data_IF_229302072159
#
_entry.id   IF_229302072159
#
_cell.length_a   1.000
_cell.length_b   1.000
_cell.length_c   1.000
_cell.angle_alpha   90.00
_cell.angle_beta   90.00
_cell.angle_gamma   90.00
#
_symmetry.space_group_name_H-M   'P 1'
#
loop_
_entity.id
_entity.type
_entity.pdbx_description
1 polymer ?
#
# COMPACT_ATOMS: atom_id res chain seq x y z
N UNK A 1 24.97 -17.27 15.22
CA UNK A 1 24.12 -15.69 14.79
C UNK A 1 22.99 -16.10 15.13
N UNK A 2 22.33 -15.24 15.82
CA UNK A 2 20.68 -15.12 15.68
C UNK A 2 19.82 -15.04 14.61
N UNK A 3 19.04 -16.32 14.04
CA UNK A 3 18.00 -16.33 13.04
C UNK A 3 17.19 -15.29 13.42
N UNK A 4 17.22 -14.10 13.01
CA UNK A 4 16.14 -13.33 12.97
C UNK A 4 15.44 -13.05 12.01
N UNK A 5 14.11 -13.42 12.02
CA UNK A 5 13.01 -13.44 11.10
C UNK A 5 13.00 -12.06 10.63
N UNK A 6 13.20 -12.14 9.06
CA UNK A 6 13.78 -11.29 7.73
C UNK A 6 12.08 -10.79 8.10
N UNK A 7 12.09 -8.86 7.70
CA UNK A 7 11.26 -8.21 7.55
C UNK A 7 10.25 -8.39 6.01
N UNK A 8 9.15 -7.91 5.67
CA UNK A 8 8.19 -8.79 5.14
C UNK A 8 9.17 -7.81 4.05
N UNK A 9 9.24 -6.77 3.74
CA UNK A 9 10.57 -6.03 3.13
C UNK A 9 11.06 -6.89 2.33
N UNK A 10 12.26 -7.54 3.42
CA UNK A 10 13.20 -8.43 2.93
C UNK A 10 13.00 -9.81 1.93
N UNK A 11 11.53 -10.56 2.82
CA UNK A 11 11.14 -12.11 2.43
C UNK A 11 10.62 -11.55 1.09
N UNK A 12 9.90 -10.20 0.01
CA UNK A 12 9.17 -10.26 -0.90
C UNK A 12 10.32 -10.33 -1.91
N UNK A 13 11.34 -9.82 -1.28
CA UNK A 13 12.55 -9.65 -2.33
C UNK A 13 13.20 -8.13 -2.82
N UNK A 14 12.52 -7.90 -1.52
CA UNK A 14 13.01 -6.06 -1.64
C UNK A 14 12.35 -5.01 -2.82
N UNK A 15 13.65 -4.04 -2.93
CA UNK A 15 12.83 -2.47 -3.52
C UNK A 15 12.33 -3.28 -5.14
N UNK A 16 13.20 -3.89 -6.02
CA UNK A 16 13.46 -4.39 -7.11
C UNK A 16 11.77 -4.99 -7.39
N UNK A 17 11.92 -5.41 -6.70
CA UNK A 17 10.35 -6.33 -6.35
C UNK A 17 9.34 -5.96 -6.13
N UNK A 18 9.21 -4.92 -5.31
CA UNK A 18 8.06 -3.46 -5.03
C UNK A 18 7.94 -2.67 -6.34
N UNK A 19 9.27 -2.14 -7.02
CA UNK A 19 8.91 -1.30 -8.48
C UNK A 19 8.26 -2.16 -9.30
N UNK A 20 8.69 -3.59 -9.60
CA UNK A 20 7.83 -4.21 -10.60
C UNK A 20 6.50 -4.57 -10.43
N UNK A 21 5.96 -4.93 -8.92
CA UNK A 21 4.90 -5.33 -8.38
C UNK A 21 3.86 -3.32 -8.61
N UNK A 22 4.23 -2.28 -8.25
CA UNK A 22 3.88 -0.88 -8.31
C UNK A 22 3.77 -0.82 -9.91
N UNK A 23 4.69 -1.56 -10.86
CA UNK A 23 4.73 -1.11 -12.44
C UNK A 23 3.35 -1.59 -13.18
N UNK A 24 4.10 -3.33 -12.54
CA UNK A 24 2.49 -3.76 -13.05
C UNK A 24 1.21 -3.74 -12.73
N UNK A 25 1.09 -3.18 -11.42
CA UNK A 25 -0.68 -2.81 -10.92
C UNK A 25 -0.96 -1.18 -11.26
N UNK A 26 -0.33 -0.57 -11.58
CA UNK A 26 -0.26 0.45 -12.39
C UNK A 26 -0.56 0.80 -13.77
N UNK A 27 -0.42 -0.34 -14.23
CA UNK A 27 -0.31 -0.81 -16.01
C UNK A 27 -1.85 -1.10 -15.74
N UNK A 28 -2.33 -2.32 -14.89
CA UNK A 28 -3.72 -2.70 -14.70
C UNK A 28 -4.81 -1.17 -14.63
N UNK A 29 -4.84 -0.67 -13.78
CA UNK A 29 -5.50 0.20 -13.13
C UNK A 29 -5.64 1.56 -14.26
N UNK A 30 -4.84 2.09 -15.00
CA UNK A 30 -4.99 2.36 -16.32
C UNK A 30 -5.60 2.13 -17.14
N UNK A 31 -6.36 0.90 -17.17
CA UNK A 31 -7.05 0.03 -18.21
C UNK A 31 -8.45 -0.12 -17.54
N UNK A 32 -8.43 -0.54 -16.09
CA UNK A 32 -10.08 -0.24 -15.46
C UNK A 32 -10.95 0.43 -15.15
N UNK A 33 -11.87 0.07 -15.80
CA UNK A 33 -13.04 0.85 -16.08
C UNK A 33 -13.68 1.58 -15.13
N UNK A 34 -13.24 1.21 -13.83
CA UNK A 34 -13.59 1.79 -12.27
C UNK A 34 -12.50 2.56 -11.60
N UNK A 35 -11.01 1.90 -12.12
CA UNK A 35 -10.40 2.61 -11.02
C UNK A 35 -9.56 3.93 -11.98
N UNK A 36 -9.80 3.74 -13.30
CA UNK A 36 -8.71 4.67 -14.05
C UNK A 36 -9.22 6.12 -14.16
N UNK A 37 -10.64 6.48 -13.67
CA UNK A 37 -11.00 7.92 -13.60
C UNK A 37 -10.23 8.75 -11.92
N UNK A 38 -10.35 7.54 -11.31
CA UNK A 38 -9.60 7.95 -10.13
C UNK A 38 -8.05 8.66 -9.90
N UNK A 39 -7.37 8.05 -11.21
CA UNK A 39 -6.01 7.97 -12.00
C UNK A 39 -5.74 8.95 -13.01
N UNK A 40 -6.77 9.20 -13.33
CA UNK A 40 -6.28 9.79 -14.73
C UNK A 40 -5.41 11.23 -14.66
N UNK A 41 -5.19 12.31 -14.01
CA UNK A 41 -4.41 12.84 -13.54
C UNK A 41 -3.46 12.23 -12.88
N UNK A 42 -2.72 10.87 -12.88
CA UNK A 42 -1.83 10.51 -12.31
C UNK A 42 -0.33 11.19 -13.08
N UNK A 43 0.39 11.19 -12.07
CA UNK A 43 1.82 11.19 -12.75
C UNK A 43 2.34 9.66 -12.99
N UNK A 44 3.72 10.35 -13.79
CA UNK A 44 4.15 8.51 -14.33
C UNK A 44 4.86 8.05 -13.06
N UNK A 45 5.57 9.03 -12.29
CA UNK A 45 6.43 8.78 -10.43
C UNK A 45 5.64 8.62 -9.90
N UNK A 46 3.91 8.46 -10.00
CA UNK A 46 3.34 7.73 -8.92
C UNK A 46 3.69 6.20 -8.08
N UNK A 47 3.47 4.83 -9.13
CA UNK A 47 3.89 3.80 -8.90
C UNK A 47 5.59 4.03 -8.24
N UNK A 48 6.32 4.73 -8.34
CA UNK A 48 7.80 4.83 -7.18
C UNK A 48 7.39 5.18 -6.02
N UNK A 49 6.54 6.20 -6.14
CA UNK A 49 6.07 6.77 -4.51
C UNK A 49 5.15 6.03 -3.81
N UNK A 50 4.43 4.85 -4.44
CA UNK A 50 3.77 3.91 -3.45
C UNK A 50 4.89 2.85 -3.03
N UNK A 51 5.14 2.59 -4.23
CA UNK A 51 6.51 1.26 -3.41
C UNK A 51 7.28 2.33 -2.73
N UNK A 52 8.07 3.06 -2.12
CA UNK A 52 8.47 3.80 -1.38
C UNK A 52 8.07 4.00 -0.27
N UNK A 53 6.18 3.97 -0.27
CA UNK A 53 5.54 4.11 0.69
C UNK A 53 5.44 2.54 1.32
N UNK A 54 5.30 1.53 0.69
CA UNK A 54 5.53 0.59 0.96
C UNK A 54 6.60 -0.14 1.65
N UNK A 55 7.76 0.31 1.36
CA UNK A 55 8.93 -0.19 1.72
C UNK A 55 8.87 0.11 2.81
N UNK A 56 9.11 1.53 3.38
CA UNK A 56 8.69 2.00 4.64
C UNK A 56 7.94 0.80 5.43
N UNK A 57 6.84 1.03 4.79
CA UNK A 57 5.57 0.29 5.70
C UNK A 57 6.52 -1.43 6.36
N UNK A 58 6.60 -1.90 5.22
CA UNK A 58 6.89 -3.24 5.07
C UNK A 58 8.39 -3.76 5.92
N UNK A 59 9.18 -2.61 6.32
CA UNK A 59 9.76 -2.64 7.38
C UNK A 59 11.85 -2.25 6.78
N UNK A 60 11.02 -1.82 5.21
CA UNK A 60 12.30 -1.50 4.93
C UNK A 60 12.88 0.15 5.13
N UNK A 61 13.66 1.29 4.20
CA UNK A 61 14.25 2.18 4.58
C UNK A 61 12.93 3.31 5.02
N UNK A 62 13.59 4.46 6.00
CA UNK A 62 12.65 5.55 5.93
C UNK A 62 12.15 6.31 4.94
N UNK A 63 12.45 5.84 3.75
CA UNK A 63 12.56 6.64 2.40
C UNK A 63 11.41 7.71 1.98
N UNK A 64 9.81 6.86 1.99
CA UNK A 64 9.01 7.73 2.13
C UNK A 64 8.96 9.03 3.18
N UNK A 65 9.14 9.07 4.11
CA UNK A 65 9.23 9.87 5.27
C UNK A 65 10.39 11.03 4.84
N UNK A 66 11.58 10.38 4.76
CA UNK A 66 12.85 11.43 4.54
C UNK A 66 12.50 12.40 3.69
N UNK A 67 12.04 11.58 2.10
CA UNK A 67 12.08 12.20 0.56
C UNK A 67 10.49 12.94 0.19
N UNK A 68 10.29 12.20 1.24
CA UNK A 68 8.23 12.80 0.78
C UNK A 68 6.85 13.18 1.99
N UNK A 69 8.10 13.25 3.01
CA UNK A 69 7.43 14.24 4.05
C UNK A 69 6.46 13.25 5.12
N UNK A 70 6.49 11.54 4.83
CA UNK A 70 6.01 10.64 5.56
C UNK A 70 4.27 10.51 5.96
N UNK A 71 3.61 10.27 6.77
CA UNK A 71 2.67 10.24 6.52
C UNK A 71 1.43 10.73 6.37
N UNK A 72 1.48 12.34 6.88
CA UNK A 72 0.76 13.86 7.19
C UNK A 72 1.09 13.48 5.32
N UNK A 73 1.78 13.79 4.55
CA UNK A 73 1.78 13.84 3.13
C UNK A 73 0.94 12.83 2.19
N UNK A 74 1.03 11.68 2.91
CA UNK A 74 0.30 10.36 2.20
C UNK A 74 -1.44 10.31 2.40
N UNK A 75 -1.55 11.35 3.30
CA UNK A 75 -2.90 11.43 3.79
C UNK A 75 -3.79 12.64 3.06
N UNK A 76 -2.47 13.61 2.82
CA UNK A 76 -3.14 15.41 1.88
C UNK A 76 -3.65 14.41 0.43
N UNK A 77 -2.88 13.79 -0.17
CA UNK A 77 -3.18 12.44 -1.49
C UNK A 77 -4.23 11.93 -1.43
N UNK A 78 -4.75 11.44 -0.30
CA UNK A 78 -6.03 10.46 -0.59
C UNK A 78 -7.54 11.88 -0.01
N UNK A 79 -7.42 12.74 0.43
CA UNK A 79 -8.03 14.11 1.15
C UNK A 79 -9.34 14.24 -0.43
N UNK A 80 -10.53 14.29 0.27
CA UNK A 80 -11.25 14.79 -1.21
C UNK A 80 -11.56 14.12 -2.06
N UNK A 81 -10.93 12.35 -2.35
CA UNK A 81 -11.11 11.88 -3.62
C UNK A 81 -11.76 11.04 -3.45
N UNK A 82 -13.01 10.67 -2.07
CA UNK A 82 -14.10 10.16 -2.27
C UNK A 82 -14.24 8.98 -2.53
N UNK A 83 -13.43 8.07 -2.44
CA UNK A 83 -13.13 7.08 -3.02
C UNK A 83 -14.38 6.08 -1.84
N UNK A 84 -14.90 4.96 -3.01
CA UNK A 84 -16.24 4.27 -2.76
C UNK A 84 -15.93 3.13 -2.68
N UNK A 85 -16.76 2.24 -1.79
CA UNK A 85 -16.15 1.02 -1.71
C UNK A 85 -15.37 -0.11 -2.63
N UNK A 86 -16.82 0.17 -3.53
CA UNK A 86 -16.46 -0.92 -5.13
C UNK A 86 -14.81 -0.64 -5.63
N UNK A 87 -14.72 0.58 -5.62
CA UNK A 87 -13.06 0.87 -5.84
C UNK A 87 -11.80 0.48 -5.18
N UNK A 88 -12.13 0.43 -3.88
CA UNK A 88 -11.36 0.29 -2.56
C UNK A 88 -10.87 -1.22 -3.00
N UNK A 89 -12.50 -1.88 -2.95
CA UNK A 89 -12.22 -3.35 -3.62
C UNK A 89 -11.38 -3.79 -5.06
N UNK A 90 -12.06 -3.25 -5.75
CA UNK A 90 -11.05 -3.83 -6.74
C UNK A 90 -9.81 -3.16 -7.13
N UNK A 91 -9.47 -1.92 -6.55
CA UNK A 91 -7.79 -1.66 -6.08
C UNK A 91 -7.13 -3.23 -5.30
N UNK A 92 -8.23 -3.83 -4.28
CA UNK A 92 -7.15 -4.53 -3.72
C UNK A 92 -7.17 -5.93 -4.42
N UNK A 93 -8.19 -6.52 -5.21
CA UNK A 93 -7.97 -7.25 -6.08
C UNK A 93 -6.98 -7.33 -7.33
N UNK A 94 -6.97 -5.98 -7.81
CA UNK A 94 -5.64 -5.77 -9.05
C UNK A 94 -5.08 -5.85 -8.33
N UNK A 95 -4.35 -5.30 -7.38
CA UNK A 95 -2.86 -5.38 -6.47
C UNK A 95 -2.59 -6.76 -6.16
N UNK A 96 -3.31 -7.61 -5.78
CA UNK A 96 -3.01 -9.09 -4.98
C UNK A 96 -3.20 -10.03 -6.17
N UNK A 97 -4.09 -9.55 -7.78
CA UNK A 97 -3.46 -9.98 -8.95
C UNK A 97 -1.93 -9.69 -9.74
N UNK A 98 -1.77 -8.83 -9.55
CA UNK A 98 -0.40 -8.24 -9.38
C UNK A 98 0.58 -8.87 -9.02
N UNK A 99 0.32 -9.34 -7.53
CA UNK A 99 1.47 -9.91 -6.52
C UNK A 99 1.64 -11.48 -7.03
N UNK A 100 0.42 -11.84 -7.38
CA UNK A 100 0.23 -13.54 -7.94
C UNK A 100 1.50 -13.18 -9.16
N UNK A 101 1.10 -12.50 -10.36
CA UNK A 101 1.62 -12.58 -11.62
C UNK A 101 2.77 -12.03 -11.50
N UNK A 102 3.26 -11.29 -10.43
CA UNK A 102 4.98 -11.19 -10.28
C UNK A 102 5.86 -12.07 -9.67
N UNK A 103 4.89 -13.42 -9.44
CA UNK A 103 5.49 -14.08 -8.53
C UNK A 103 6.39 -14.26 -7.10
N UNK A 104 5.50 -13.37 -5.89
CA UNK A 104 5.57 -12.83 -4.82
C UNK A 104 5.61 -14.43 -4.02
N UNK A 105 5.92 -14.46 -3.05
CA UNK A 105 6.35 -15.19 -2.10
C UNK A 105 4.68 -15.79 -1.85
N UNK A 106 4.50 -16.74 -1.63
CA UNK A 106 3.25 -17.82 -1.90
C UNK A 106 2.97 -18.40 -0.75
N UNK A 107 3.80 -18.46 0.38
CA UNK A 107 3.65 -19.06 1.60
C UNK A 107 2.74 -18.32 2.62
N UNK A 108 1.60 -19.20 2.78
CA UNK A 108 0.55 -18.73 4.21
C UNK A 108 1.06 -17.52 4.93
N UNK A 109 2.46 -17.73 5.20
CA UNK A 109 2.67 -16.73 6.69
C UNK A 109 2.41 -15.25 5.89
N UNK A 110 3.44 -15.36 4.78
CA UNK A 110 3.28 -13.54 4.14
C UNK A 110 2.57 -13.45 3.47
N UNK A 111 1.37 -14.64 2.93
CA UNK A 111 0.77 -14.15 2.10
C UNK A 111 -0.75 -13.46 2.77
N UNK A 112 -0.86 -13.94 4.40
CA UNK A 112 -1.54 -13.72 4.90
C UNK A 112 -1.40 -12.06 5.71
N UNK A 113 -0.05 -11.72 6.42
CA UNK A 113 0.50 -10.84 6.42
C UNK A 113 0.60 -9.25 5.50
N UNK A 114 0.93 -9.87 4.24
CA UNK A 114 0.76 -8.88 3.32
C UNK A 114 -0.81 -8.26 2.54
N UNK A 115 -1.74 -9.43 2.46
CA UNK A 115 -3.13 -9.59 2.23
C UNK A 115 -3.67 -7.92 3.49
N UNK A 116 -3.40 -8.42 5.09
CA UNK A 116 -3.68 -8.27 5.92
C UNK A 116 -3.21 -6.54 6.00
N UNK A 117 -2.07 -6.12 5.70
CA UNK A 117 -1.57 -4.87 5.33
C UNK A 117 -2.72 -4.04 4.59
N UNK A 118 -2.57 -4.50 3.54
CA UNK A 118 -3.34 -4.23 1.86
C UNK A 118 -4.74 -3.93 2.50
N UNK A 119 -5.54 -4.34 2.71
CA UNK A 119 -6.59 -4.52 2.77
C UNK A 119 -6.90 -3.58 4.24
N UNK A 120 -5.91 -3.74 5.29
CA UNK A 120 -6.49 -2.78 6.76
C UNK A 120 -5.84 -1.20 5.57
N UNK A 121 -4.84 -0.91 5.31
CA UNK A 121 -4.38 0.40 4.81
C UNK A 121 -5.34 0.54 3.47
N UNK A 122 -6.35 0.17 2.81
CA UNK A 122 -7.15 0.74 1.71
C UNK A 122 -8.39 1.07 2.03
N UNK A 123 -8.58 0.21 3.24
CA UNK A 123 -9.76 0.62 4.54
C UNK A 123 -9.44 2.04 4.65
N UNK A 124 -8.21 2.63 5.18
CA UNK A 124 -7.88 3.29 5.66
C UNK A 124 -7.97 5.00 4.94
N UNK A 125 -7.30 4.53 3.70
CA UNK A 125 -6.85 5.18 2.49
C UNK A 125 -8.79 5.72 2.16
N UNK A 126 -9.73 4.85 1.65
CA UNK A 126 -11.19 5.10 1.86
C UNK A 126 -11.67 6.00 2.77
N UNK A 127 -11.57 5.65 4.01
CA UNK A 127 -12.19 6.67 5.66
C UNK A 127 -11.16 7.67 5.58
N UNK A 128 -10.21 8.02 4.83
CA UNK A 128 -9.37 9.26 4.85
C UNK A 128 -10.01 10.51 3.27
N UNK A 129 -9.98 9.59 2.61
CA UNK A 129 -11.23 10.32 1.13
C UNK A 129 -11.84 11.22 1.45
N UNK A 130 -13.13 10.44 2.44
CA UNK A 130 -13.82 11.53 2.28
C UNK A 130 -14.46 13.03 2.43
N UNK A 131 -15.28 13.78 2.03
CA UNK A 131 -14.68 15.18 2.04
C UNK A 131 -14.52 15.58 3.49
N UNK A 132 -16.05 14.87 4.57
CA UNK A 132 -15.84 15.25 5.94
C UNK A 132 -14.79 14.02 6.60
N UNK A 133 -13.84 13.31 6.02
CA UNK A 133 -13.06 12.84 7.63
C UNK A 133 -12.15 13.28 8.23
N UNK A 134 -12.59 12.82 9.57
CA UNK A 134 -11.99 13.34 11.01
C UNK A 134 -10.70 13.25 10.43
N UNK A 135 -9.34 14.14 11.35
CA UNK A 135 -8.17 14.10 10.99
C UNK A 135 -7.62 13.23 11.56
N UNK A 136 -6.44 12.19 10.99
CA UNK A 136 -6.06 11.30 11.32
C UNK A 136 -4.98 11.57 12.73
N UNK A 137 -5.68 10.76 13.91
CA UNK A 137 -4.51 10.52 15.10
C UNK A 137 -2.96 9.86 14.92
N UNK A 138 -2.68 9.34 13.95
CA UNK A 138 -1.54 8.84 13.61
C UNK A 138 -0.80 9.94 12.98
N UNK A 139 0.85 9.64 13.60
CA UNK A 139 1.74 11.18 12.58
C UNK A 139 2.76 10.13 12.08
N UNK A 140 2.80 9.14 12.49
CA UNK A 140 4.09 8.62 11.26
C UNK A 140 3.52 7.12 10.63
N UNK A 141 4.50 6.73 9.57
CA UNK A 141 4.11 5.43 8.67
C UNK A 141 4.30 4.64 9.09
N UNK A 142 3.12 3.79 9.32
CA UNK A 142 3.13 2.20 10.07
C UNK A 142 3.97 1.25 9.83
N UNK A 143 4.20 1.15 10.85
CA UNK A 143 4.86 -0.50 9.97
C UNK A 143 4.23 -1.73 10.74
N UNK A 144 4.19 -2.50 9.30
CA UNK A 144 3.75 -3.94 9.67
C UNK A 144 4.89 -5.19 9.31
N UNK A 145 4.55 -6.25 10.21
CA UNK A 145 5.55 -7.44 10.16
C UNK A 145 4.42 -8.09 10.11
N UNK A 146 4.93 -9.69 10.33
CA UNK A 146 4.33 -11.12 10.58
C UNK A 146 3.29 -10.70 12.01
N UNK A 147 2.15 -10.81 11.41
CA UNK A 147 0.94 -10.81 12.39
C UNK A 147 0.34 -9.79 13.29
N UNK A 148 1.26 -8.34 12.94
CA UNK A 148 0.77 -7.70 13.78
C UNK A 148 -0.44 -6.79 13.62
N UNK A 149 -1.30 -7.47 13.19
CA UNK A 149 -2.69 -6.50 12.82
C UNK A 149 -3.66 -6.20 14.31
N UNK A 150 -3.46 -5.35 14.90
CA UNK A 150 -4.21 -5.21 16.51
C UNK A 150 -5.49 -4.52 15.63
N UNK A 151 -6.68 -5.40 16.15
CA UNK A 151 -8.52 -5.27 15.79
C UNK A 151 -8.16 -4.24 15.22
N UNK A 152 -8.96 -3.77 14.05
CA UNK A 152 -8.93 -1.92 13.91
C UNK A 152 -9.95 -0.89 15.15
N UNK A 153 -9.51 -0.04 15.43
CA UNK A 153 -10.78 1.08 16.12
C UNK A 153 -11.76 1.31 15.03
N UNK A 154 -12.80 0.94 15.18
CA UNK A 154 -14.30 1.62 14.79
C UNK A 154 -13.71 3.42 13.66
#
# INVERSE_FOLDING_TARGET
MANETPTLFEWMGGREVLMKLMDTFYAKVEKDELLAPLFKNMKSDHPGHVAMWLEEVLGGENRYTKDRGGFKVMISRHRGRSIQPEQRKRWVELLMESADEIGLPSDPEFRAAFAGYIEWGSRRAEANSQPNAAPSRRETVPKWGWGEAPPGTP
#
